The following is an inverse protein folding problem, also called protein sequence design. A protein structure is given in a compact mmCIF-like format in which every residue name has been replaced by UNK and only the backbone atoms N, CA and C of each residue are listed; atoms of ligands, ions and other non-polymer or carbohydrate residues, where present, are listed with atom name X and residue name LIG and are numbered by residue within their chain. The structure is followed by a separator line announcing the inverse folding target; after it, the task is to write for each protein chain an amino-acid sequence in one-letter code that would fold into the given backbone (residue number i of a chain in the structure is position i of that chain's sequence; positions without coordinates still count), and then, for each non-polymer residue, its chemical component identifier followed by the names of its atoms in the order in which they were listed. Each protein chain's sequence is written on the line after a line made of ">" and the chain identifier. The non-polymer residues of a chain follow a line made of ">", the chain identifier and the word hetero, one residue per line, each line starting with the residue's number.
data_IF_658274797875
#
_entry.id   IF_658274797875
#
_cell.length_a   1.000
_cell.length_b   1.000
_cell.length_c   1.000
_cell.angle_alpha   90.00
_cell.angle_beta   90.00
_cell.angle_gamma   90.00
#
_symmetry.space_group_name_H-M   'P 1'
#
loop_
_entity.id
_entity.type
_entity.pdbx_description
1 polymer ?
#
# COMPACT_ATOMS: atom_id res chain seq x y z
N UNK A 1 19.80 13.72 -3.54
CA UNK A 1 18.75 13.04 -4.20
C UNK A 1 18.13 11.94 -3.75
N UNK A 2 17.24 11.66 -3.08
CA UNK A 2 16.90 10.44 -2.95
C UNK A 2 16.57 9.41 -3.20
N UNK A 3 16.90 8.17 -3.57
CA UNK A 3 16.42 7.26 -4.40
C UNK A 3 15.33 6.90 -4.91
N UNK A 4 14.73 6.68 -6.30
CA UNK A 4 13.39 6.30 -6.48
C UNK A 4 13.57 4.98 -6.22
N UNK A 5 12.08 4.27 -5.99
CA UNK A 5 11.78 2.75 -5.76
C UNK A 5 12.25 1.85 -6.78
N UNK A 6 12.97 1.04 -6.68
CA UNK A 6 13.07 0.16 -7.60
C UNK A 6 12.18 -1.08 -7.68
N UNK A 7 11.28 -1.14 -8.90
CA UNK A 7 9.50 -1.87 -8.85
C UNK A 7 10.50 -3.04 -8.85
N UNK A 8 11.55 -3.86 -9.13
CA UNK A 8 12.44 -5.08 -9.26
C UNK A 8 12.65 -5.44 -8.41
N UNK A 9 13.44 -4.51 -7.23
CA UNK A 9 13.38 -4.96 -6.10
C UNK A 9 12.15 -4.96 -4.99
N UNK A 10 11.12 -3.95 -5.20
CA UNK A 10 10.05 -4.36 -4.15
C UNK A 10 9.37 -5.82 -4.90
N UNK A 11 9.17 -5.67 -6.00
CA UNK A 11 8.46 -6.97 -6.66
C UNK A 11 9.07 -8.44 -5.86
N UNK A 12 10.60 -8.70 -5.80
CA UNK A 12 11.27 -9.71 -5.76
C UNK A 12 11.06 -9.56 -4.09
N UNK A 13 11.48 -8.62 -3.39
CA UNK A 13 10.75 -8.96 -2.15
C UNK A 13 9.71 -9.04 -1.51
N UNK A 14 8.54 -8.60 -2.01
CA UNK A 14 7.10 -9.19 -1.61
C UNK A 14 6.67 -10.27 -2.49
N UNK A 15 6.47 -10.57 -3.64
CA UNK A 15 6.36 -11.91 -4.18
C UNK A 15 7.21 -13.16 -4.26
N UNK A 16 7.57 -13.93 -3.39
CA UNK A 16 8.01 -14.89 -2.40
C UNK A 16 7.09 -16.14 -2.54
N UNK A 17 7.74 -17.49 -2.58
CA UNK A 17 6.96 -18.76 -2.70
C UNK A 17 5.88 -18.44 -1.18
N UNK A 18 6.50 -17.81 -0.11
CA UNK A 18 5.96 -17.90 1.42
C UNK A 18 5.28 -16.52 1.66
N UNK A 19 4.71 -15.95 0.50
CA UNK A 19 4.40 -14.55 0.70
C UNK A 19 2.39 -14.96 -0.47
N UNK A 20 1.80 -14.00 0.30
CA UNK A 20 0.43 -14.45 -0.38
C UNK A 20 0.36 -13.11 -1.42
N UNK A 21 1.42 -12.22 -1.65
CA UNK A 21 0.97 -11.38 -2.67
C UNK A 21 0.80 -11.92 -3.77
N UNK A 22 0.00 -11.47 -4.78
CA UNK A 22 0.79 -11.93 -6.26
C UNK A 22 0.83 -11.15 -7.43
N UNK A 23 0.13 -9.14 -6.73
CA UNK A 23 0.72 -8.51 -8.16
C UNK A 23 1.39 -6.90 -7.11
N UNK A 24 2.37 -7.02 -7.49
CA UNK A 24 2.80 -5.73 -7.02
C UNK A 24 3.32 -4.56 -8.04
N UNK A 25 2.64 -3.66 -7.79
CA UNK A 25 2.54 -2.48 -8.92
C UNK A 25 2.99 -1.17 -8.14
N UNK A 26 4.32 -0.50 -8.74
CA UNK A 26 5.14 0.26 -8.34
C UNK A 26 5.13 1.62 -9.44
N UNK A 27 5.08 2.61 -8.62
CA UNK A 27 4.66 3.66 -9.66
C UNK A 27 5.69 4.86 -8.90
N UNK A 28 6.26 5.87 -10.25
CA UNK A 28 6.86 6.71 -9.61
C UNK A 28 6.36 7.85 -9.17
N UNK A 29 5.13 7.76 -9.74
CA UNK A 29 3.50 9.35 -9.14
C UNK A 29 2.46 8.80 -9.68
N UNK A 30 1.20 8.64 -8.91
CA UNK A 30 0.11 8.59 -8.76
C UNK A 30 -0.53 9.36 -8.43
N UNK A 31 -2.17 9.51 -8.53
CA UNK A 31 -3.01 10.40 -7.83
C UNK A 31 -2.82 9.76 -6.89
N UNK A 32 -3.43 8.70 -6.45
CA UNK A 32 -3.82 8.35 -5.47
C UNK A 32 -3.26 6.18 -5.36
N UNK A 33 -3.09 5.73 -4.29
CA UNK A 33 -2.45 4.54 -4.36
C UNK A 33 -3.93 3.70 -3.90
N UNK A 34 -4.67 3.98 -3.37
CA UNK A 34 -6.25 3.67 -2.83
C UNK A 34 -7.18 3.91 -4.21
N UNK A 35 -7.18 5.10 -4.95
CA UNK A 35 -7.52 5.15 -6.32
C UNK A 35 -7.54 4.06 -7.40
N UNK A 36 -5.74 3.71 -7.11
CA UNK A 36 -5.57 3.09 -8.43
C UNK A 36 -5.65 1.36 -7.81
N UNK A 37 -5.76 0.79 -6.69
CA UNK A 37 -6.23 -0.57 -5.95
C UNK A 37 -7.57 -0.24 -6.46
N UNK A 38 -8.61 0.27 -6.34
CA UNK A 38 -9.88 0.11 -6.82
C UNK A 38 -10.48 0.23 -8.17
N UNK A 39 -9.51 0.81 -9.00
CA UNK A 39 -9.34 0.62 -10.43
C UNK A 39 -9.34 -0.79 -11.04
N UNK A 40 -8.50 -1.21 -10.18
CA UNK A 40 -8.53 -2.85 -10.34
C UNK A 40 -8.41 -3.42 -9.01
N UNK A 41 -9.22 -3.53 -8.19
CA UNK A 41 -9.38 -4.56 -6.83
C UNK A 41 -8.79 -5.82 -6.96
N UNK A 42 -7.86 -6.47 -7.47
CA UNK A 42 -7.42 -8.24 -7.61
C UNK A 42 -6.75 -7.65 -6.07
N UNK A 43 -7.33 -9.19 -5.34
CA UNK A 43 -6.77 -9.41 -4.14
C UNK A 43 -5.84 -10.02 -3.98
N UNK A 44 -4.91 -9.63 -3.25
CA UNK A 44 -3.27 -9.76 -2.99
C UNK A 44 -2.75 -8.88 -4.17
N UNK A 45 -3.14 -7.78 -4.23
CA UNK A 45 -2.61 -6.59 -5.17
C UNK A 45 -2.23 -5.65 -4.23
N UNK A 46 -0.42 -5.15 -4.32
CA UNK A 46 0.10 -4.16 -4.16
C UNK A 46 0.51 -3.06 -4.79
N UNK A 47 -0.25 -1.70 -3.90
CA UNK A 47 0.21 -0.84 -5.10
C UNK A 47 1.20 0.26 -4.14
N UNK A 48 2.17 0.37 -4.93
CA UNK A 48 3.39 1.22 -4.34
C UNK A 48 3.39 2.74 -4.74
N UNK A 49 3.41 4.02 -4.64
CA UNK A 49 4.28 5.29 -5.17
C UNK A 49 4.85 5.99 -4.23
N UNK A 50 5.95 6.34 -4.83
CA UNK A 50 6.79 7.46 -4.62
C UNK A 50 6.18 8.62 -4.45
N UNK A 51 5.49 9.55 -4.96
CA UNK A 51 4.57 10.67 -4.99
C UNK A 51 3.27 10.37 -5.44
N UNK A 52 2.08 10.99 -4.58
CA UNK A 52 0.86 10.91 -4.87
C UNK A 52 0.73 12.38 -4.80
N UNK A 53 -0.38 12.99 -5.95
CA UNK A 53 -0.59 14.20 -6.38
C UNK A 53 -1.87 14.11 -6.07
N UNK A 54 -2.81 13.25 -4.99
CA UNK A 54 -4.20 13.43 -4.63
C UNK A 54 -4.22 12.73 -3.64
N UNK A 55 -3.49 12.48 -2.93
CA UNK A 55 -3.63 11.48 -1.35
C UNK A 55 -4.78 11.89 -0.55
N UNK A 56 -5.71 10.67 -0.43
CA UNK A 56 -6.68 11.14 0.70
C UNK A 56 -6.80 10.44 2.12
N UNK A 57 -6.85 11.28 2.96
CA UNK A 57 -7.08 10.80 4.70
C UNK A 57 -8.55 10.56 4.72
N UNK A 58 -8.50 10.20 5.95
CA UNK A 58 -9.64 10.75 6.34
C UNK A 58 -10.88 11.53 6.54
N UNK A 59 -12.32 11.53 6.37
CA UNK A 59 -12.74 12.35 6.09
C UNK A 59 -12.58 13.17 4.75
N UNK A 60 -12.32 12.52 3.70
CA UNK A 60 -12.06 13.23 2.97
C UNK A 60 -11.12 14.33 2.21
N UNK A 61 -9.96 13.94 3.18
CA UNK A 61 -9.02 15.43 3.63
C UNK A 61 -7.68 14.74 2.24
N UNK A 62 -7.35 15.61 1.85
CA UNK A 62 -6.42 15.71 0.44
C UNK A 62 -5.00 15.61 0.93
N UNK A 63 -3.89 14.85 0.73
CA UNK A 63 -2.25 15.72 1.00
C UNK A 63 -1.56 15.41 0.09
N UNK A 64 -0.79 15.95 -0.02
CA UNK A 64 0.61 15.38 -1.14
C UNK A 64 1.85 15.36 -0.47
N UNK A 65 2.79 14.24 -1.24
CA UNK A 65 3.92 14.28 -0.21
C UNK A 65 4.97 14.43 -1.37
N UNK A 66 6.06 15.12 -1.61
CA UNK A 66 7.17 15.65 -2.59
C UNK A 66 7.64 13.95 -2.85
N UNK A 67 8.26 13.57 -3.95
CA UNK A 67 9.24 12.26 -4.34
C UNK A 67 10.16 12.05 -3.22
N UNK A 68 10.60 11.04 -2.73
CA UNK A 68 11.32 10.90 -1.97
C UNK A 68 11.37 11.32 -0.47
N UNK A 69 10.40 12.07 -0.33
CA UNK A 69 9.64 12.28 1.35
C UNK A 69 8.84 11.26 1.73
N UNK A 70 7.91 10.64 1.05
CA UNK A 70 7.40 9.60 2.07
C UNK A 70 7.25 8.75 1.31
N UNK A 71 6.27 7.58 1.21
CA UNK A 71 6.27 6.63 0.50
C UNK A 71 4.87 6.09 0.91
N UNK A 72 3.69 5.88 -0.40
CA UNK A 72 2.21 5.53 -0.34
C UNK A 72 1.81 4.21 -1.04
N UNK A 73 1.62 3.59 0.13
CA UNK A 73 1.35 2.15 -0.12
C UNK A 73 -0.41 1.30 -0.08
N UNK A 74 -0.57 0.99 -0.78
CA UNK A 74 -2.29 0.42 -0.84
C UNK A 74 -2.06 -0.99 -0.85
N UNK A 75 -3.01 -2.04 -0.37
CA UNK A 75 -3.08 -3.45 -0.57
C UNK A 75 -4.30 -3.96 -0.09
N UNK A 76 -4.33 -4.56 -1.18
CA UNK A 76 -5.86 -5.73 -1.66
C UNK A 76 -6.11 -6.55 -1.10
N UNK A 77 -6.57 -7.15 0.11
CA UNK A 77 -6.86 -8.11 0.91
C UNK A 77 -8.02 -8.86 0.64
N UNK A 78 -8.52 -9.75 0.46
CA UNK A 78 -10.07 -10.74 0.79
C UNK A 78 -10.46 -10.25 2.10
N UNK A 79 -11.61 -10.22 2.36
CA UNK A 79 -12.27 -10.69 3.60
C UNK A 79 -13.19 -11.41 3.48
N UNK A 80 -13.48 -12.66 4.44
CA UNK A 80 -14.48 -13.37 4.47
C UNK A 80 -15.43 -13.14 4.37
N UNK A 81 -16.29 -13.55 4.04
CA UNK A 81 -18.01 -13.06 4.10
C UNK A 81 -18.56 -13.29 5.46
N UNK A 82 -19.42 -11.98 5.70
CA UNK A 82 -19.85 -12.21 7.03
C UNK A 82 -19.55 -12.26 7.91
N UNK A 83 -17.55 -11.38 8.18
CA UNK A 83 -17.21 -10.60 8.59
C UNK A 83 -16.68 -8.96 8.89
N UNK A 84 -17.96 -8.41 7.89
CA UNK A 84 -17.88 -6.68 7.96
C UNK A 84 -17.77 -6.36 9.33
N UNK A 85 -18.29 -7.00 10.31
CA UNK A 85 -18.42 -6.12 11.56
C UNK A 85 -17.15 -6.15 12.17
N UNK A 86 -15.89 -7.05 11.60
CA UNK A 86 -14.34 -6.98 12.03
C UNK A 86 -14.12 -6.23 11.11
N UNK A 87 -14.34 -5.32 10.39
CA UNK A 87 -13.44 -4.36 8.90
C UNK A 87 -12.96 -3.61 10.23
N UNK A 88 -13.71 -2.82 10.96
CA UNK A 88 -13.06 -2.11 12.19
C UNK A 88 -11.30 -1.84 13.18
N UNK A 89 -11.18 -3.40 13.22
CA UNK A 89 -10.02 -3.75 13.31
C UNK A 89 -8.89 -3.50 12.16
N UNK A 90 -8.97 -2.76 11.29
CA UNK A 90 -8.05 -3.21 9.65
C UNK A 90 -7.01 -2.01 9.91
N UNK A 91 -7.34 -0.80 10.35
CA UNK A 91 -6.17 0.09 10.35
C UNK A 91 -5.87 -0.10 12.05
N UNK A 92 -5.93 -0.88 12.89
CA UNK A 92 -5.37 -1.11 14.46
C UNK A 92 -4.32 -2.42 13.58
N UNK A 93 -4.67 -3.16 13.14
CA UNK A 93 -3.52 -4.21 12.74
C UNK A 93 -2.69 -3.99 11.52
N UNK A 94 -2.92 -2.93 10.52
CA UNK A 94 -1.69 -2.67 9.67
C UNK A 94 -0.96 -1.82 10.85
N UNK A 95 -1.34 -0.88 11.45
CA UNK A 95 -0.33 0.17 12.42
C UNK A 95 0.08 -0.99 12.88
N UNK A 96 0.44 -2.23 13.45
CA UNK A 96 0.91 -3.25 14.13
C UNK A 96 1.74 -3.19 13.07
N UNK A 97 1.10 -3.86 12.19
CA UNK A 97 2.07 -4.41 11.03
C UNK A 97 3.32 -3.49 10.90
N UNK A 98 2.69 -2.31 10.75
CA UNK A 98 4.01 -1.70 10.17
C UNK A 98 4.81 -1.20 11.39
N UNK A 99 4.58 -0.96 12.21
CA UNK A 99 5.41 -0.54 13.23
C UNK A 99 6.31 -2.00 13.42
N UNK A 100 5.87 -3.42 13.20
CA UNK A 100 6.80 -4.29 13.43
C UNK A 100 7.88 -4.83 12.49
N UNK A 101 7.24 -3.66 10.95
CA UNK A 101 8.17 -4.04 9.95
C UNK A 101 9.36 -2.71 10.42
N UNK A 102 8.65 -2.29 10.86
CA UNK A 102 9.93 -0.78 10.95
C UNK A 102 10.89 -1.65 11.91
N UNK A 103 10.81 -2.16 13.29
CA UNK A 103 11.60 -2.55 14.01
C UNK A 103 12.48 -3.88 13.40
N UNK A 104 12.11 -4.18 12.64
CA UNK A 104 13.04 -5.57 12.12
C UNK A 104 13.88 -5.03 10.91
N UNK A 105 14.28 -3.61 10.69
CA UNK A 105 15.11 -2.70 9.29
C UNK A 105 16.30 -2.05 10.52
#
# INVERSE_FOLDING_TARGET
>A
MPPTLDAHCVEAALITPHSPWQVVDVHASLDSTNLEALRAPHPWRVVVADHQSAGRGRMSRQWQAPAGASIAVSCVVPMPAGRGDHWGWLPLLSGMAMRQALEDV
#
